data_IF_231298700744
#
_entry.id   IF_231298700744
#
_cell.length_a   1.000
_cell.length_b   1.000
_cell.length_c   1.000
_cell.angle_alpha   90.00
_cell.angle_beta   90.00
_cell.angle_gamma   90.00
#
_symmetry.space_group_name_H-M   'P 1'
#
loop_
_entity.id
_entity.type
_entity.pdbx_description
1 polymer ?
#
# COMPACT_ATOMS: atom_id res chain seq x y z
N UNK A 1 7.13 -5.61 8.04
CA UNK A 1 5.55 -5.46 8.19
C UNK A 1 4.83 -6.74 7.38
N UNK A 2 3.83 -7.57 7.80
CA UNK A 2 3.12 -8.14 7.06
C UNK A 2 1.72 -8.89 7.42
N UNK A 3 0.83 -9.27 6.91
CA UNK A 3 -0.48 -9.56 7.57
C UNK A 3 -1.68 -9.68 6.26
N UNK A 4 -2.40 -10.72 6.63
CA UNK A 4 -3.27 -10.85 5.54
C UNK A 4 -4.57 -10.61 6.30
N UNK A 5 -5.13 -10.30 5.20
CA UNK A 5 -6.93 -9.52 5.11
C UNK A 5 -7.61 -10.03 4.06
N UNK A 6 -9.08 -10.53 4.87
CA UNK A 6 -9.22 -10.84 4.00
C UNK A 6 -10.73 -10.00 3.58
N UNK A 7 -11.31 -10.26 2.64
CA UNK A 7 -12.69 -9.26 2.01
C UNK A 7 -13.51 -9.98 1.61
N UNK A 8 -14.62 -10.21 1.48
CA UNK A 8 -16.03 -10.70 0.41
C UNK A 8 -16.00 -9.23 -0.64
N UNK A 9 -15.08 -9.47 -1.03
CA UNK A 9 -15.33 -8.29 -2.34
C UNK A 9 -14.64 -9.57 -3.85
N UNK A 10 -14.71 -9.02 -5.11
CA UNK A 10 -13.78 -10.04 -6.05
C UNK A 10 -12.59 -9.09 -6.04
N UNK A 11 -11.59 -10.28 -6.44
CA UNK A 11 -10.38 -9.83 -6.93
C UNK A 11 -10.12 -8.39 -8.01
N UNK A 12 -11.11 -8.50 -8.78
CA UNK A 12 -11.40 -7.57 -10.36
C UNK A 12 -11.59 -6.19 -8.77
N UNK A 13 -12.99 -6.11 -8.03
CA UNK A 13 -12.96 -5.05 -7.39
C UNK A 13 -12.38 -4.51 -6.34
N UNK A 14 -11.52 -5.36 -6.00
CA UNK A 14 -10.69 -4.74 -5.21
C UNK A 14 -9.45 -3.78 -6.17
N UNK A 15 -8.82 -4.92 -7.19
CA UNK A 15 -8.04 -4.53 -7.80
C UNK A 15 -8.55 -3.12 -8.46
N UNK A 16 -9.72 -2.52 -9.07
CA UNK A 16 -10.03 -1.35 -9.47
C UNK A 16 -9.74 -0.28 -8.74
N UNK A 17 -10.37 -0.45 -7.60
CA UNK A 17 -10.22 0.12 -6.62
C UNK A 17 -8.87 0.82 -5.98
N UNK A 18 -7.94 -0.62 -5.86
CA UNK A 18 -6.58 0.10 -6.04
C UNK A 18 -5.50 0.94 -6.74
N UNK A 19 -6.11 -0.18 -8.19
CA UNK A 19 -5.16 1.38 -9.37
C UNK A 19 -6.04 2.55 -9.43
N UNK A 20 -7.38 2.68 -9.45
CA UNK A 20 -7.76 4.12 -9.61
C UNK A 20 -7.54 4.86 -8.78
N UNK A 21 -7.30 4.63 -7.11
CA UNK A 21 -7.28 5.86 -6.34
C UNK A 21 -5.48 5.74 -6.68
N UNK A 22 -4.83 4.90 -6.76
CA UNK A 22 -3.71 5.01 -7.21
C UNK A 22 -3.41 6.09 -8.48
N UNK A 23 -4.01 5.65 -9.13
CA UNK A 23 -4.28 6.46 -10.70
C UNK A 23 -4.18 8.05 -10.17
N UNK A 24 -5.41 8.40 -9.13
CA UNK A 24 -5.82 9.35 -8.93
C UNK A 24 -5.06 10.23 -8.16
N UNK A 25 -4.49 9.31 -7.10
CA UNK A 25 -3.22 10.21 -6.24
C UNK A 25 -2.23 10.50 -7.04
N UNK A 26 -1.53 9.50 -8.02
CA UNK A 26 -0.50 10.51 -8.93
C UNK A 26 -0.51 11.03 -10.56
N UNK A 27 -2.33 11.08 -10.47
CA UNK A 27 -2.71 11.94 -11.99
C UNK A 27 -2.30 11.49 -12.62
N UNK A 28 -2.42 10.14 -12.81
CA UNK A 28 -2.34 9.42 -14.26
C UNK A 28 -3.84 8.77 -14.62
N UNK A 29 -3.70 8.23 -16.18
CA UNK A 29 -5.07 7.17 -16.31
C UNK A 29 -4.86 5.78 -15.66
N UNK A 30 -3.48 5.49 -16.05
CA UNK A 30 -2.88 4.40 -16.60
C UNK A 30 -1.69 3.98 -15.48
N UNK A 31 -1.63 2.67 -14.98
CA UNK A 31 -0.07 2.52 -14.70
C UNK A 31 0.23 1.45 -15.32
N UNK A 32 1.62 1.25 -15.84
CA UNK A 32 2.62 0.07 -16.19
C UNK A 32 3.69 -0.19 -15.33
N UNK A 33 3.92 -1.53 -15.57
CA UNK A 33 5.12 -2.15 -14.41
C UNK A 33 6.36 -1.28 -14.71
N UNK A 34 6.99 -1.38 -14.21
CA UNK A 34 8.76 -0.19 -14.17
C UNK A 34 8.09 1.62 -14.17
N UNK A 35 6.99 2.00 -14.07
CA UNK A 35 6.72 3.45 -14.22
C UNK A 35 7.05 4.23 -12.82
N UNK A 36 7.54 4.98 -13.00
CA UNK A 36 7.83 6.33 -12.20
C UNK A 36 7.62 7.27 -12.09
N UNK A 37 7.14 7.90 -10.68
CA UNK A 37 5.92 9.16 -10.77
C UNK A 37 6.71 9.81 -9.38
N UNK A 38 7.02 11.37 -9.60
CA UNK A 38 7.48 12.28 -8.57
C UNK A 38 6.16 12.68 -8.21
N UNK A 39 6.09 13.29 -7.01
CA UNK A 39 5.20 14.00 -6.65
C UNK A 39 5.37 14.46 -5.55
N UNK A 40 4.40 15.69 -5.21
CA UNK A 40 5.18 16.59 -4.57
C UNK A 40 4.47 16.57 -3.01
N UNK A 41 4.92 16.58 -1.55
CA UNK A 41 4.28 16.28 -0.68
C UNK A 41 4.32 17.98 -0.15
N UNK A 42 2.71 18.28 0.25
CA UNK A 42 2.73 19.90 0.48
C UNK A 42 3.43 20.91 -0.09
N UNK A 43 3.00 22.24 0.62
CA UNK A 43 2.97 23.46 -0.31
C UNK A 43 4.91 23.89 -0.41
N UNK A 44 5.61 22.86 0.28
CA UNK A 44 7.49 23.83 -0.12
C UNK A 44 8.09 22.45 -0.96
N UNK A 45 8.92 22.98 -1.80
CA UNK A 45 9.50 22.32 -3.21
C UNK A 45 10.58 21.41 -2.75
N UNK A 46 10.97 21.34 -1.58
CA UNK A 46 11.66 20.25 -1.16
C UNK A 46 10.93 18.39 -0.60
N UNK A 47 10.19 19.09 -0.55
CA UNK A 47 9.28 17.88 -0.06
C UNK A 47 8.51 16.83 -1.31
N UNK A 48 9.23 16.41 -1.86
CA UNK A 48 8.87 14.96 -2.58
C UNK A 48 9.24 13.53 -2.58
N UNK A 49 8.62 12.66 -3.22
CA UNK A 49 8.28 11.25 -2.81
C UNK A 49 8.59 10.60 -4.74
N UNK A 50 9.05 9.81 -4.52
CA UNK A 50 9.50 9.08 -5.60
C UNK A 50 8.46 7.71 -5.58
N UNK A 51 7.45 7.31 -6.82
CA UNK A 51 7.40 6.11 -6.33
C UNK A 51 7.49 5.27 -7.47
N UNK A 52 8.22 3.91 -7.67
CA UNK A 52 7.92 3.25 -8.90
C UNK A 52 6.81 1.93 -8.89
N UNK A 53 6.74 1.68 -9.49
CA UNK A 53 5.84 0.17 -9.53
C UNK A 53 6.52 -0.72 -10.39
N UNK A 54 7.24 -1.77 -9.23
CA UNK A 54 8.21 -2.97 -9.38
C UNK A 54 7.75 -3.87 -9.58
N UNK A 55 6.17 -4.77 -9.42
CA UNK A 55 5.78 -5.15 -10.24
C UNK A 55 4.42 -5.21 -10.19
N UNK A 56 3.65 -6.13 -11.41
CA UNK A 56 2.64 -5.33 -11.30
C UNK A 56 2.23 -6.60 -12.59
N UNK A 57 0.97 -7.77 -12.16
CA UNK A 57 0.71 -8.56 -12.72
C UNK A 57 -1.58 -7.86 -11.94
N UNK A 58 -1.80 -8.11 -12.84
CA UNK A 58 -3.76 -7.26 -12.68
C UNK A 58 -4.23 -8.64 -11.87
N UNK A 59 -4.87 -8.13 -10.53
CA UNK A 59 -5.75 -8.79 -10.16
C UNK A 59 -4.57 -9.86 -9.10
N UNK A 60 -3.25 -9.56 -9.27
CA UNK A 60 -2.89 -10.85 -8.89
C UNK A 60 -1.68 -9.86 -7.73
N UNK A 61 -0.81 -9.29 -8.00
CA UNK A 61 0.33 -8.64 -7.10
C UNK A 61 0.16 -6.59 -7.57
N UNK A 62 0.81 -6.35 -6.74
CA UNK A 62 1.35 -4.65 -7.49
C UNK A 62 2.00 -4.72 -6.07
N UNK A 63 3.44 -4.04 -6.54
CA UNK A 63 4.54 -3.59 -5.10
C UNK A 63 4.62 -2.41 -6.13
N UNK A 64 4.95 -1.39 -4.93
CA UNK A 64 5.11 -0.56 -5.18
C UNK A 64 6.24 -0.06 -3.97
N UNK A 65 7.26 1.22 -4.60
CA UNK A 65 8.70 1.65 -3.87
C UNK A 65 8.65 2.52 -3.91
N UNK A 66 8.67 3.56 -2.39
CA UNK A 66 8.77 4.79 -2.59
C UNK A 66 9.64 5.18 -1.64
N UNK A 67 10.69 6.44 -2.60
CA UNK A 67 11.79 6.53 -2.15
C UNK A 67 11.26 8.56 -1.70
N UNK A 68 12.11 8.31 -0.65
CA UNK A 68 11.37 10.20 0.36
C UNK A 68 13.47 10.18 0.61
N UNK A 69 12.73 11.50 1.24
CA UNK A 69 14.24 12.15 1.67
C UNK A 69 14.86 11.56 3.46
N UNK A 70 13.49 10.81 3.48
CA UNK A 70 14.06 10.26 4.86
C UNK A 70 14.32 8.24 4.75
N UNK A 71 14.00 7.99 3.55
CA UNK A 71 14.56 6.94 3.35
C UNK A 71 13.60 6.37 2.19
N UNK A 72 13.20 4.65 2.15
CA UNK A 72 12.73 3.97 1.23
C UNK A 72 11.71 2.97 1.84
N UNK A 73 10.61 2.91 1.19
CA UNK A 73 9.10 1.94 1.58
C UNK A 73 9.19 1.38 0.46
N UNK A 74 9.26 -0.18 0.43
CA UNK A 74 8.61 -0.98 -0.16
C UNK A 74 7.35 -1.57 0.22
N UNK A 75 5.87 -1.46 -0.83
CA UNK A 75 4.82 -2.25 -0.07
C UNK A 75 4.18 -3.02 -1.50
N UNK A 76 4.21 -3.86 -0.95
CA UNK A 76 3.59 -5.15 -1.70
C UNK A 76 1.84 -5.71 -1.52
N UNK A 77 1.00 -5.70 -2.77
CA UNK A 77 -0.13 -6.37 -2.22
C UNK A 77 0.24 -7.96 -2.90
N UNK A 78 -0.09 -8.98 -2.54
CA UNK A 78 -0.24 -10.29 -3.17
C UNK A 78 -2.06 -10.57 -3.20
N UNK A 79 -2.99 -10.74 -4.24
CA UNK A 79 -4.16 -10.36 -3.96
C UNK A 79 -4.68 -12.20 -4.80
N UNK A 80 -5.24 -12.84 -3.51
CA UNK A 80 -5.43 -14.30 -3.96
C UNK A 80 -6.97 -14.34 -3.57
N UNK A 81 -7.99 -15.16 -5.23
CA UNK A 81 -9.13 -15.54 -4.60
C UNK A 81 -9.68 -16.72 -3.70
N UNK A 82 -10.69 -16.41 -3.14
CA UNK A 82 -11.34 -17.38 -2.07
C UNK A 82 -12.64 -17.67 -2.05
N UNK A 83 -12.88 -18.62 -1.83
CA UNK A 83 -14.64 -18.89 -1.87
C UNK A 83 -15.39 -18.39 -1.86
N UNK A 84 -15.17 -16.93 -0.98
CA UNK A 84 -15.87 -15.92 -0.72
C UNK A 84 -15.53 -14.48 -0.30
N UNK A 85 -14.83 -14.64 -1.28
CA UNK A 85 -13.87 -13.00 -1.79
C UNK A 85 -12.48 -13.10 -2.02
N UNK A 86 -12.08 -12.78 -1.53
CA UNK A 86 -10.44 -12.37 -2.01
C UNK A 86 -9.55 -12.38 -0.29
N UNK A 87 -8.26 -12.51 -0.62
CA UNK A 87 -7.35 -12.84 0.82
C UNK A 87 -6.56 -12.17 -0.14
N UNK A 88 -5.79 -10.58 0.95
CA UNK A 88 -4.43 -9.99 0.48
C UNK A 88 -3.58 -9.78 1.43
N UNK A 89 -2.32 -10.93 0.91
CA UNK A 89 -1.00 -10.59 1.64
C UNK A 89 -0.70 -9.13 1.27
N UNK A 90 -0.83 -8.91 2.66
CA UNK A 90 -0.05 -7.50 2.77
C UNK A 90 1.34 -7.32 3.41
N UNK A 91 2.66 -6.43 2.85
CA UNK A 91 3.68 -6.44 2.81
C UNK A 91 4.58 -4.96 2.93
N UNK A 92 4.92 -4.69 3.87
CA UNK A 92 5.36 -3.29 3.93
C UNK A 92 6.89 -3.11 4.59
N UNK A 93 8.02 -2.67 3.83
CA UNK A 93 9.07 -2.81 4.34
C UNK A 93 10.12 -1.32 4.16
N UNK A 94 10.14 -0.57 5.32
CA UNK A 94 10.90 0.57 5.65
C UNK A 94 12.31 0.35 5.75
N UNK A 95 13.20 1.09 4.86
CA UNK A 95 14.49 1.00 4.95
C UNK A 95 14.73 2.75 5.36
N UNK A 96 15.72 3.14 6.40
CA UNK A 96 15.98 4.54 6.39
C UNK A 96 17.41 4.60 7.20
N UNK A 97 18.03 5.65 6.57
CA UNK A 97 19.72 6.35 6.95
C UNK A 97 20.16 6.68 8.28
N UNK A 98 18.61 7.12 8.79
CA UNK A 98 18.84 8.00 9.62
C UNK A 98 18.99 7.30 11.07
N UNK A 99 20.15 7.45 11.93
CA UNK A 99 20.61 6.89 13.33
C UNK A 99 19.53 6.99 14.23
N UNK A 100 18.49 7.42 14.34
CA UNK A 100 17.17 7.32 15.37
C UNK A 100 16.86 5.74 15.50
N UNK A 101 17.19 4.99 15.05
CA UNK A 101 16.82 3.46 14.76
C UNK A 101 17.85 2.42 15.52
N UNK A 102 18.98 2.85 15.78
CA UNK A 102 19.91 1.82 16.26
C UNK A 102 19.90 1.48 18.16
N UNK A 103 19.06 1.94 19.05
CA UNK A 103 18.74 1.70 20.41
C UNK A 103 17.50 1.56 20.57
N UNK A 104 16.33 1.41 20.42
CA UNK A 104 15.40 1.27 20.84
C UNK A 104 14.05 0.38 20.19
N UNK A 105 14.83 -0.52 18.88
CA UNK A 105 13.85 -0.84 18.08
C UNK A 105 12.69 -1.81 18.44
N UNK A 106 13.11 -2.51 19.42
CA UNK A 106 12.49 -4.44 19.92
C UNK A 106 10.55 -3.66 20.54
N UNK A 107 10.95 -3.06 21.62
CA UNK A 107 9.57 -2.69 22.48
C UNK A 107 8.93 -1.50 21.44
N UNK A 108 9.10 -0.53 21.04
CA UNK A 108 8.96 0.14 20.10
C UNK A 108 8.51 -0.16 18.52
N UNK A 109 8.71 -0.79 18.05
CA UNK A 109 8.57 -1.72 16.50
C UNK A 109 7.68 -2.56 17.58
N UNK A 110 7.24 -3.13 18.20
CA UNK A 110 6.02 -4.14 18.61
C UNK A 110 4.82 -3.36 19.23
N UNK A 111 4.84 -2.05 19.50
CA UNK A 111 4.01 -1.35 19.48
C UNK A 111 3.63 -0.81 18.36
N UNK A 112 4.56 -0.13 17.62
CA UNK A 112 4.46 0.16 16.72
C UNK A 112 3.56 -0.67 15.45
N UNK A 113 3.82 -1.55 15.20
CA UNK A 113 3.59 -2.65 14.65
C UNK A 113 2.25 -3.03 14.87
N UNK A 114 1.97 -3.27 15.95
CA UNK A 114 0.40 -3.93 16.60
C UNK A 114 -0.82 -2.04 16.16
N UNK A 115 -0.55 -0.95 16.19
CA UNK A 115 -0.96 0.14 16.21
C UNK A 115 -0.93 0.44 14.66
N UNK A 116 0.13 0.07 13.80
CA UNK A 116 -0.26 -0.02 12.46
C UNK A 116 -0.89 -1.45 11.39
N UNK A 117 -0.85 -2.45 12.26
CA UNK A 117 -1.24 -3.71 11.31
C UNK A 117 -3.22 -3.39 11.82
N UNK A 118 -3.74 -2.93 13.29
CA UNK A 118 -4.41 -2.41 13.73
C UNK A 118 -5.29 -1.59 12.83
N UNK A 119 -4.55 -0.36 12.33
CA UNK A 119 -5.17 1.03 11.18
C UNK A 119 -5.24 0.07 9.98
N UNK A 120 -4.47 -0.76 9.60
CA UNK A 120 -4.42 -1.40 8.16
C UNK A 120 -5.76 -2.22 8.28
N UNK A 121 -5.78 -3.15 9.32
CA UNK A 121 -7.11 -3.72 9.20
C UNK A 121 -8.52 -3.08 9.24
N UNK A 122 -8.23 -1.80 9.97
CA UNK A 122 -9.65 -0.52 9.83
C UNK A 122 -9.56 -0.48 8.03
N UNK A 123 -8.90 -0.15 7.60
CA UNK A 123 -8.49 0.75 6.23
C UNK A 123 -9.04 -0.18 5.32
N UNK A 124 -8.97 -1.73 5.24
CA UNK A 124 -8.90 -2.98 4.23
C UNK A 124 -10.78 -3.13 4.84
N UNK A 125 -11.16 -2.99 6.07
CA UNK A 125 -12.70 -3.37 6.40
C UNK A 125 -13.56 -1.85 5.96
N UNK A 126 -12.84 -0.79 6.05
CA UNK A 126 -13.30 0.75 5.61
C UNK A 126 -13.58 0.31 3.80
N UNK A 127 -12.49 0.27 3.06
CA UNK A 127 -12.59 -0.47 1.55
C UNK A 127 -13.27 -1.18 0.95
N UNK A 128 -13.23 -2.30 1.99
CA UNK A 128 -14.65 -3.31 1.63
C UNK A 128 -15.70 -2.70 1.69
N UNK A 129 -15.90 -2.35 3.02
CA UNK A 129 -17.57 -1.14 2.98
C UNK A 129 -17.98 -0.51 1.62
N UNK A 130 -16.76 -0.16 1.28
CA UNK A 130 -16.89 1.27 0.44
C UNK A 130 -17.41 0.95 -1.13
N UNK A 131 -16.55 -0.48 -1.80
CA UNK A 131 -17.02 -1.58 -2.65
C UNK A 131 -18.18 -1.71 -2.94
N UNK A 132 -18.24 -2.48 -1.41
CA UNK A 132 -19.81 -3.22 -1.31
C UNK A 132 -21.15 -1.86 -1.23
N UNK A 133 -20.61 -0.85 -0.97
CA UNK A 133 -21.93 0.45 -0.97
C UNK A 133 -21.71 1.11 -2.51
N UNK A 134 -20.90 1.17 -3.16
CA UNK A 134 -21.04 1.61 -4.66
C UNK A 134 -21.91 0.81 -5.73
N UNK A 135 -21.99 -0.54 -5.43
CA UNK A 135 -23.22 -1.28 -5.68
C UNK A 135 -24.39 -1.84 -5.58
N UNK A 136 -24.69 -0.66 -4.35
CA UNK A 136 -26.44 -0.83 -4.04
C UNK A 136 -26.54 0.40 -4.81
#
# INVERSE_FOLDING_TARGET
>A
MQADYHLAVSDQQLYDFLIENFCREVGVQAVTFGQEFTQKIGKKADQSYRVIVKNYQPNQQFTLEYYTNLGRNIVDYQISPTDNGVCVHYSEEYHTDKFLYKTNYWLIGWIWQWFFLRKKRRLFKQIEQHILQEQK
#
